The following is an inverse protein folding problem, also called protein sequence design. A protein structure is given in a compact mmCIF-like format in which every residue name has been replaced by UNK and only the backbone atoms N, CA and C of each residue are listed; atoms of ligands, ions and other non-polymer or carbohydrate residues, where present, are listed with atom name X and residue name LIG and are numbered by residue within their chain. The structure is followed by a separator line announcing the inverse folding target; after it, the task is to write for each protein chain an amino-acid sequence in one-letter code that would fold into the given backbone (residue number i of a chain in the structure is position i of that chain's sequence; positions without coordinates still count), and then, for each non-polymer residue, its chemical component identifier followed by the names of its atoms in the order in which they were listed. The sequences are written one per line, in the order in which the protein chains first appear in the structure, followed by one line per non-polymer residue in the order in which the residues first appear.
data_IF_156703719295
#
_entry.id   IF_156703719295
#
_cell.length_a   1.000
_cell.length_b   1.000
_cell.length_c   1.000
_cell.angle_alpha   90.00
_cell.angle_beta   90.00
_cell.angle_gamma   90.00
#
_symmetry.space_group_name_H-M   'P 1'
#
loop_
_entity.id
_entity.type
_entity.pdbx_description
1 polymer ?
#
# COMPACT_ATOMS: atom_id res chain seq x y z
N UNK A 1 16.12 -9.74 32.33
CA UNK A 1 16.97 -9.21 32.77
C UNK A 1 16.12 -8.29 34.10
N UNK A 2 15.84 -8.93 35.54
CA UNK A 2 14.80 -8.03 36.23
C UNK A 2 15.52 -7.44 36.75
N UNK A 3 14.35 -6.59 37.17
CA UNK A 3 15.18 -4.45 37.42
C UNK A 3 15.16 -5.07 38.73
N UNK A 4 16.26 -4.09 39.59
CA UNK A 4 16.77 -4.21 40.27
C UNK A 4 15.69 -3.55 41.14
N UNK A 5 15.69 -3.52 42.57
CA UNK A 5 14.60 -2.95 43.84
C UNK A 5 14.67 -1.50 43.49
N UNK A 6 15.35 -1.02 42.96
CA UNK A 6 15.77 0.70 42.83
C UNK A 6 14.88 1.54 41.60
N UNK A 7 14.42 0.40 41.08
CA UNK A 7 13.20 1.23 39.87
C UNK A 7 11.62 1.42 40.09
N UNK A 8 11.17 0.78 41.35
CA UNK A 8 10.08 0.61 41.87
C UNK A 8 9.54 2.13 42.80
N UNK A 9 8.74 3.18 42.38
CA UNK A 9 8.49 4.23 43.00
C UNK A 9 6.39 3.95 43.67
N UNK A 10 6.19 3.70 44.73
CA UNK A 10 5.15 4.21 45.58
C UNK A 10 4.05 5.19 44.91
N UNK A 11 3.04 5.24 44.77
CA UNK A 11 2.15 6.47 44.56
C UNK A 11 2.19 7.74 44.93
N UNK A 12 2.91 7.59 46.23
CA UNK A 12 3.45 8.90 46.96
C UNK A 12 4.75 9.50 46.57
N UNK A 13 5.88 8.50 46.55
CA UNK A 13 6.80 9.17 46.01
C UNK A 13 6.90 9.42 44.52
N UNK A 14 5.92 8.81 43.70
CA UNK A 14 5.61 9.11 42.04
C UNK A 14 4.97 10.29 41.71
N UNK A 15 4.11 11.03 42.92
CA UNK A 15 3.32 12.19 42.88
C UNK A 15 4.07 13.26 43.25
N UNK A 16 5.05 12.96 44.14
CA UNK A 16 6.55 14.32 45.05
C UNK A 16 7.51 14.37 43.91
N UNK A 17 8.30 13.24 42.98
CA UNK A 17 9.21 13.25 41.92
C UNK A 17 8.48 14.18 40.72
N UNK A 18 6.93 14.43 40.59
CA UNK A 18 6.39 14.72 39.21
C UNK A 18 5.90 16.18 39.58
N UNK A 19 6.05 16.42 40.75
CA UNK A 19 5.19 17.57 41.55
C UNK A 19 3.56 18.05 41.17
N UNK A 20 3.09 16.84 40.92
CA UNK A 20 1.97 16.39 40.41
C UNK A 20 0.64 16.01 41.70
N UNK A 21 -0.48 16.60 41.49
CA UNK A 21 -1.88 16.25 42.31
C UNK A 21 -2.78 14.50 42.40
N UNK A 22 -2.78 13.90 43.60
CA UNK A 22 -3.25 12.49 42.88
C UNK A 22 -4.37 12.67 42.01
N UNK A 23 -5.41 13.67 41.90
CA UNK A 23 -6.28 14.15 40.57
C UNK A 23 -5.52 14.09 39.69
N UNK A 24 -4.35 14.68 39.03
CA UNK A 24 -3.73 14.90 37.99
C UNK A 24 -3.14 13.32 37.80
N UNK A 25 -2.96 12.67 38.48
CA UNK A 25 -2.05 11.07 38.14
C UNK A 25 -2.77 10.17 37.75
N UNK A 26 -4.44 10.44 38.21
CA UNK A 26 -5.76 9.51 38.18
C UNK A 26 -6.08 9.71 36.70
N UNK A 27 -6.08 11.04 36.18
CA UNK A 27 -6.48 11.98 35.31
C UNK A 27 -5.40 11.08 33.95
N UNK A 28 -4.11 10.74 34.25
CA UNK A 28 -2.94 10.41 33.31
C UNK A 28 -3.21 8.97 33.32
N UNK A 29 -3.32 8.09 34.47
CA UNK A 29 -3.80 6.93 33.96
C UNK A 29 -4.92 6.43 33.44
N UNK A 30 -6.26 7.09 33.66
CA UNK A 30 -7.30 7.27 32.79
C UNK A 30 -6.96 7.41 30.90
N UNK A 31 -5.76 8.23 31.04
CA UNK A 31 -5.13 8.35 29.71
C UNK A 31 -4.59 7.02 28.91
N UNK A 32 -4.04 6.43 30.14
CA UNK A 32 -3.14 5.19 29.54
C UNK A 32 -1.41 5.80 29.39
N UNK A 33 -1.51 7.21 29.98
CA UNK A 33 0.21 7.53 29.69
C UNK A 33 1.27 6.49 30.60
N UNK A 34 0.68 6.24 31.77
CA UNK A 34 1.23 5.40 32.88
C UNK A 34 -0.05 4.62 33.43
N UNK A 35 0.07 3.39 33.74
CA UNK A 35 0.11 2.33 34.31
C UNK A 35 0.58 1.65 35.45
N UNK A 36 -0.44 1.90 36.74
CA UNK A 36 0.03 1.17 37.79
C UNK A 36 0.66 -0.52 37.67
N UNK A 37 1.38 -1.07 38.03
CA UNK A 37 1.53 -2.04 38.38
C UNK A 37 1.54 -2.78 40.04
N UNK A 38 1.16 -4.26 39.87
CA UNK A 38 0.93 -4.86 41.64
C UNK A 38 1.84 -5.56 41.78
N UNK A 39 2.52 -5.43 42.86
CA UNK A 39 3.63 -6.49 43.98
C UNK A 39 3.18 -5.88 44.90
N UNK A 40 2.94 -7.47 45.99
CA UNK A 40 2.91 -7.48 47.05
C UNK A 40 1.45 -6.78 47.53
N UNK A 41 0.95 -6.58 46.84
CA UNK A 41 -0.51 -6.02 47.04
C UNK A 41 -0.58 -4.30 46.99
N UNK A 42 0.20 -3.47 46.65
CA UNK A 42 0.51 -2.84 46.43
C UNK A 42 0.75 -1.99 45.01
N UNK A 43 0.60 -0.89 44.83
CA UNK A 43 0.65 -0.37 43.33
C UNK A 43 2.17 0.28 43.78
N UNK A 44 2.94 0.01 42.33
CA UNK A 44 3.65 0.78 42.12
C UNK A 44 3.86 1.10 40.72
N UNK A 45 4.72 2.72 40.73
CA UNK A 45 5.19 2.81 39.34
C UNK A 45 6.73 2.14 38.82
N UNK A 46 6.73 2.32 37.29
CA UNK A 46 8.83 1.98 36.99
C UNK A 46 9.46 3.40 36.93
N UNK A 47 10.46 3.35 36.46
CA UNK A 47 10.85 4.72 36.24
C UNK A 47 10.99 5.18 34.18
N UNK A 48 10.21 4.14 33.86
CA UNK A 48 9.98 4.41 32.20
C UNK A 48 8.54 4.96 32.50
N UNK A 49 7.72 4.62 33.23
CA UNK A 49 6.48 5.31 33.93
C UNK A 49 6.69 6.81 34.05
N UNK A 50 7.51 7.13 35.13
CA UNK A 50 7.80 8.69 35.12
C UNK A 50 8.73 9.46 34.32
N UNK A 51 9.49 8.62 33.46
CA UNK A 51 9.64 9.16 32.33
C UNK A 51 8.63 10.01 30.77
N UNK A 52 7.59 8.79 30.70
CA UNK A 52 6.44 8.90 30.15
C UNK A 52 5.67 10.16 30.70
N UNK A 53 5.29 10.23 31.93
CA UNK A 53 4.52 11.13 32.47
C UNK A 53 5.27 12.77 32.28
N UNK A 54 6.91 12.67 32.85
CA UNK A 54 7.22 13.72 32.25
C UNK A 54 7.39 14.55 31.00
N UNK A 55 7.18 13.54 30.06
CA UNK A 55 7.65 13.92 28.91
C UNK A 55 5.99 14.18 28.13
N UNK A 56 4.59 13.64 28.67
CA UNK A 56 3.54 14.41 28.82
C UNK A 56 3.02 15.53 29.20
N UNK A 57 3.87 15.97 30.17
CA UNK A 57 3.39 16.93 31.09
C UNK A 57 4.65 18.20 30.14
N UNK A 58 5.61 17.89 29.32
CA UNK A 58 6.33 18.83 28.66
C UNK A 58 5.25 19.39 27.33
N UNK A 59 4.77 18.43 26.97
CA UNK A 59 4.38 18.26 25.80
C UNK A 59 2.69 19.30 26.01
N UNK A 60 2.10 18.73 27.21
CA UNK A 60 0.93 19.60 27.39
C UNK A 60 1.24 21.20 27.90
N UNK A 61 2.49 21.29 28.37
CA UNK A 61 2.87 22.89 28.83
C UNK A 61 3.35 23.31 27.52
N UNK A 62 3.75 22.85 26.47
CA UNK A 62 4.04 23.46 25.38
C UNK A 62 2.85 23.62 23.98
N UNK A 63 1.60 23.39 24.77
CA UNK A 63 0.31 23.77 24.34
C UNK A 63 -0.64 22.64 23.52
N UNK A 64 0.23 20.96 23.75
CA UNK A 64 -0.28 20.10 22.89
C UNK A 64 -1.94 20.08 23.43
N UNK A 65 -2.65 19.65 23.52
CA UNK A 65 -4.17 19.53 24.55
C UNK A 65 -4.11 17.49 24.26
N UNK A 66 -4.65 17.13 26.00
CA UNK A 66 -4.26 15.90 26.29
C UNK A 66 -5.25 15.15 25.58
N UNK A 67 -6.44 15.00 24.73
CA UNK A 67 -6.98 14.59 23.42
C UNK A 67 -5.91 14.52 22.35
N UNK A 68 -5.23 15.11 21.97
CA UNK A 68 -3.81 15.31 20.94
C UNK A 68 -3.30 13.76 21.44
N UNK A 69 -2.90 14.34 22.40
CA UNK A 69 -1.65 13.52 22.59
C UNK A 69 -1.99 11.89 22.98
N UNK A 70 -3.21 11.77 23.62
CA UNK A 70 -3.47 10.46 23.14
C UNK A 70 -4.11 9.54 21.83
N UNK A 71 -4.10 10.49 21.06
CA UNK A 71 -4.53 10.08 19.41
C UNK A 71 -3.32 9.82 19.47
N UNK A 72 -1.88 10.71 19.53
CA UNK A 72 -0.93 10.17 18.73
C UNK A 72 -0.53 9.06 19.25
N UNK A 73 -0.11 9.00 20.59
CA UNK A 73 -0.16 7.71 21.44
C UNK A 73 -0.65 6.12 21.02
N UNK A 74 -1.99 6.98 20.79
CA UNK A 74 -2.74 5.38 19.96
C UNK A 74 -1.97 4.94 18.32
N UNK A 75 -1.93 5.85 18.03
CA UNK A 75 -1.61 6.18 16.33
C UNK A 75 0.21 5.51 16.45
N UNK A 76 0.91 6.02 17.22
CA UNK A 76 2.40 5.24 17.59
C UNK A 76 2.20 3.64 17.69
N UNK A 77 1.43 3.55 18.64
CA UNK A 77 1.29 1.98 19.03
C UNK A 77 0.76 0.63 17.60
N UNK A 78 -0.34 1.55 16.98
CA UNK A 78 -0.24 0.72 16.22
C UNK A 78 0.05 0.72 15.12
N UNK A 79 1.50 2.06 14.22
CA UNK A 79 2.31 1.81 13.57
C UNK A 79 3.80 1.54 13.96
N UNK A 80 3.93 1.48 14.78
CA UNK A 80 5.28 1.23 15.78
C UNK A 80 5.54 0.02 16.84
N UNK A 81 4.75 -1.58 16.17
CA UNK A 81 4.98 -2.59 16.73
C UNK A 81 5.58 -3.08 17.57
N UNK A 82 7.15 -2.38 17.50
CA UNK A 82 8.31 -2.78 18.20
C UNK A 82 8.55 -1.98 19.04
N UNK A 83 7.86 -0.72 19.56
CA UNK A 83 7.76 0.27 20.29
C UNK A 83 6.58 0.38 21.79
N UNK A 84 7.22 -0.44 22.61
CA UNK A 84 6.02 -0.94 23.75
C UNK A 84 5.71 0.35 24.52
N UNK A 85 6.59 1.64 24.66
CA UNK A 85 6.37 2.56 25.00
C UNK A 85 7.11 4.01 24.21
N UNK A 86 5.99 4.27 23.71
CA UNK A 86 6.39 5.71 22.42
C UNK A 86 7.17 6.76 23.79
N UNK A 87 6.43 6.83 24.78
CA UNK A 87 7.19 8.34 25.42
C UNK A 87 8.27 8.32 25.97
N UNK A 88 8.81 6.93 26.03
CA UNK A 88 10.49 6.76 26.57
C UNK A 88 11.03 6.36 26.04
N UNK A 89 10.71 6.02 24.69
CA UNK A 89 11.77 4.57 23.59
C UNK A 89 11.91 5.88 22.58
N UNK A 90 10.93 7.34 21.92
CA UNK A 90 11.29 7.65 21.45
C UNK A 90 11.31 9.17 21.52
N UNK A 91 12.57 9.73 20.70
CA UNK A 91 12.37 11.39 20.53
C UNK A 91 11.35 12.16 20.03
N UNK A 92 10.68 12.52 21.12
CA UNK A 92 9.50 13.43 21.25
C UNK A 92 9.74 14.90 21.04
N UNK A 93 8.99 15.72 19.94
CA UNK A 93 9.17 17.04 19.69
C UNK A 93 7.88 17.47 19.71
N UNK A 94 7.63 19.05 20.19
CA UNK A 94 6.13 19.58 20.13
C UNK A 94 6.99 21.03 19.33
N UNK A 95 5.65 21.80 18.30
CA UNK A 95 5.55 22.66 17.78
C UNK A 95 4.92 23.82 18.84
N UNK A 96 4.44 23.10 19.58
CA UNK A 96 3.09 23.91 20.34
C UNK A 96 1.89 23.59 19.91
N UNK A 97 1.31 22.88 18.95
CA UNK A 97 0.20 22.40 18.16
C UNK A 97 0.46 21.39 17.96
N UNK A 98 1.03 20.42 17.31
CA UNK A 98 1.39 19.26 16.71
C UNK A 98 2.40 18.15 17.54
N UNK A 99 2.55 17.35 17.64
CA UNK A 99 3.24 15.98 18.29
C UNK A 99 4.11 15.66 16.94
N UNK A 100 5.54 15.44 16.86
CA UNK A 100 6.61 15.44 16.13
C UNK A 100 7.78 14.26 16.64
N UNK A 101 7.31 12.76 16.61
CA UNK A 101 8.32 11.96 16.64
C UNK A 101 9.43 11.88 15.77
N UNK A 102 10.89 11.61 16.51
CA UNK A 102 11.95 11.52 15.61
C UNK A 102 12.36 9.68 15.65
N UNK A 103 11.72 9.09 14.77
CA UNK A 103 12.59 7.42 14.66
C UNK A 103 13.66 7.47 13.38
N UNK A 104 14.19 6.96 13.81
CA UNK A 104 15.80 6.90 13.34
C UNK A 104 15.94 7.82 11.93
N UNK A 105 16.21 9.05 12.49
CA UNK A 105 16.55 10.22 12.30
C UNK A 105 15.37 10.94 11.41
N UNK A 106 14.16 10.28 10.88
CA UNK A 106 13.28 10.54 10.65
C UNK A 106 12.24 11.45 11.39
N UNK A 107 11.56 12.59 11.16
CA UNK A 107 10.15 13.22 11.92
C UNK A 107 9.05 12.77 11.17
N UNK A 108 8.30 12.28 12.29
CA UNK A 108 6.70 11.52 12.08
C UNK A 108 5.83 11.95 12.46
N UNK A 109 4.51 13.22 12.21
CA UNK A 109 3.61 13.46 13.15
C UNK A 109 2.63 12.28 13.05
N UNK A 110 2.54 11.62 13.92
CA UNK A 110 1.92 10.23 14.29
C UNK A 110 0.37 10.07 13.76
N UNK A 111 -0.48 11.27 14.08
CA UNK A 111 -1.84 11.19 13.83
C UNK A 111 -2.02 11.03 12.10
N UNK A 112 -1.36 11.89 11.05
CA UNK A 112 -1.31 11.84 10.13
C UNK A 112 -0.49 10.72 9.21
N UNK A 113 0.35 10.41 10.13
CA UNK A 113 1.28 9.16 9.42
C UNK A 113 2.67 10.21 8.86
N UNK A 114 2.37 11.73 8.44
CA UNK A 114 3.20 12.33 7.33
C UNK A 114 4.40 12.53 8.48
N UNK A 115 6.04 12.42 7.37
CA UNK A 115 6.93 12.79 8.29
C UNK A 115 6.87 14.45 8.12
N UNK A 116 7.77 14.88 8.82
CA UNK A 116 7.70 15.94 9.17
C UNK A 116 9.17 16.37 9.29
N UNK A 117 9.64 16.87 8.19
CA UNK A 117 10.67 17.57 7.81
C UNK A 117 11.30 18.61 8.97
N UNK A 118 12.12 18.39 9.95
CA UNK A 118 12.47 19.70 10.66
C UNK A 118 13.27 20.34 9.91
N UNK A 119 12.88 21.50 9.49
CA UNK A 119 13.86 22.39 8.78
C UNK A 119 13.85 23.63 10.11
N UNK A 120 15.24 23.90 10.35
CA UNK A 120 16.19 24.99 11.16
C UNK A 120 15.62 26.04 9.72
N UNK A 121 14.97 27.11 10.23
CA UNK A 121 14.00 27.36 9.04
C UNK A 121 14.79 28.86 8.80
N UNK A 122 16.48 28.97 9.20
CA UNK A 122 17.35 29.94 8.95
C UNK A 122 18.75 29.90 8.17
N UNK A 123 19.09 28.29 8.18
CA UNK A 123 20.20 27.90 7.12
C UNK A 123 19.64 27.12 5.86
N UNK A 124 17.82 26.70 5.69
CA UNK A 124 17.51 25.89 4.59
C UNK A 124 16.53 26.90 3.44
N UNK A 125 16.51 28.15 3.89
CA UNK A 125 15.94 28.77 3.21
C UNK A 125 16.65 29.10 2.12
N UNK A 126 17.80 28.77 2.02
CA UNK A 126 18.74 29.05 0.59
C UNK A 126 19.19 27.39 0.07
N UNK A 127 18.65 26.44 0.81
CA UNK A 127 18.81 25.17 0.30
C UNK A 127 17.86 24.06 0.25
N UNK A 128 16.47 24.94 -0.09
CA UNK A 128 15.36 24.25 -0.08
C UNK A 128 15.23 24.26 -1.62
N UNK A 129 15.75 23.63 -2.32
CA UNK A 129 15.42 22.32 -3.04
C UNK A 129 14.55 22.03 -2.48
N UNK A 130 13.05 22.51 -3.23
CA UNK A 130 11.79 21.49 -3.04
C UNK A 130 12.66 20.56 -4.35
N UNK A 131 12.30 19.35 -3.08
CA UNK A 131 12.64 18.23 -4.20
C UNK A 131 11.07 18.23 -4.72
N UNK A 132 11.23 18.14 -5.94
CA UNK A 132 10.14 18.31 -6.82
C UNK A 132 9.29 17.48 -6.82
N UNK A 133 8.39 17.85 -6.57
CA UNK A 133 7.25 16.38 -6.64
C UNK A 133 7.44 15.70 -7.47
N UNK A 134 7.33 14.35 -7.35
CA UNK A 134 7.93 13.72 -8.32
C UNK A 134 6.88 13.90 -9.21
N UNK A 135 6.70 14.28 -10.26
CA UNK A 135 6.12 14.01 -11.46
C UNK A 135 5.83 12.48 -11.87
N UNK A 136 4.60 12.85 -12.19
CA UNK A 136 4.27 11.50 -13.38
C UNK A 136 5.01 10.47 -13.68
N UNK A 137 5.92 10.81 -14.60
CA UNK A 137 7.23 9.82 -15.01
C UNK A 137 8.43 9.11 -14.06
N UNK A 138 8.41 10.43 -12.75
CA UNK A 138 9.28 9.40 -11.61
C UNK A 138 8.69 8.51 -10.95
N UNK A 139 7.15 8.90 -11.00
CA UNK A 139 6.41 7.67 -9.97
C UNK A 139 6.49 6.67 -10.92
N UNK A 140 6.20 6.72 -11.93
CA UNK A 140 6.01 5.65 -13.30
C UNK A 140 7.14 4.89 -13.21
N UNK A 141 8.79 5.46 -13.21
CA UNK A 141 10.26 4.87 -12.69
C UNK A 141 10.30 3.93 -11.90
N UNK A 142 9.62 4.71 -10.46
CA UNK A 142 9.60 3.76 -9.53
C UNK A 142 8.95 2.94 -9.54
N UNK A 143 8.07 2.60 -9.87
CA UNK A 143 6.96 1.69 -10.01
C UNK A 143 7.31 0.54 -10.84
N UNK A 144 8.22 0.93 -11.73
CA UNK A 144 8.77 -0.31 -12.59
C UNK A 144 10.13 -0.68 -11.90
N UNK A 145 10.47 0.04 -10.60
CA UNK A 145 11.50 -0.64 -10.35
C UNK A 145 10.60 -1.75 -9.27
N UNK A 146 9.94 -1.05 -8.05
CA UNK A 146 9.41 -2.24 -7.50
C UNK A 146 8.61 -3.08 -8.13
N UNK A 147 7.70 -3.07 -9.20
CA UNK A 147 7.25 -4.13 -10.06
C UNK A 147 8.27 -5.49 -10.40
N UNK A 148 9.31 -5.11 -10.11
CA UNK A 148 10.35 -6.13 -10.49
C UNK A 148 10.60 -6.76 -8.97
N UNK A 149 10.32 -6.91 -8.06
CA UNK A 149 10.30 -7.68 -6.95
C UNK A 149 9.02 -8.04 -6.58
N UNK A 150 8.49 -9.20 -5.83
CA UNK A 150 7.18 -9.88 -5.45
C UNK A 150 6.85 -8.94 -4.09
N UNK A 151 7.70 -8.89 -3.67
CA UNK A 151 7.85 -8.59 -2.32
C UNK A 151 7.52 -6.66 -2.25
N UNK A 152 7.82 -6.31 -3.24
CA UNK A 152 7.59 -4.83 -3.14
C UNK A 152 6.33 -4.02 -4.43
N UNK A 153 5.48 -5.03 -4.61
CA UNK A 153 4.26 -5.12 -5.79
C UNK A 153 3.25 -4.27 -5.11
N UNK A 154 2.95 -4.17 -3.25
CA UNK A 154 1.94 -3.00 -3.28
C UNK A 154 2.39 -1.83 -3.12
N UNK A 155 4.00 -1.65 -3.30
CA UNK A 155 4.55 -0.29 -3.73
C UNK A 155 4.56 0.13 -5.15
N UNK A 156 4.85 -1.44 -6.00
CA UNK A 156 4.59 -0.64 -7.19
C UNK A 156 3.23 -0.16 -7.28
N UNK A 157 2.31 -0.75 -7.13
CA UNK A 157 1.05 -0.24 -6.88
C UNK A 157 0.29 0.86 -6.23
N UNK A 158 0.97 1.34 -5.33
CA UNK A 158 1.02 2.70 -4.80
C UNK A 158 1.53 3.65 -5.33
N UNK A 159 2.81 3.47 -6.22
CA UNK A 159 3.12 4.25 -7.40
C UNK A 159 2.41 4.80 -8.43
N UNK A 160 1.86 3.85 -9.35
CA UNK A 160 1.40 3.32 -10.30
C UNK A 160 -0.14 4.55 -10.10
N UNK A 161 -1.30 4.13 -9.16
CA UNK A 161 -1.89 5.02 -8.33
C UNK A 161 -1.53 6.62 -8.46
N UNK A 162 -0.31 7.45 -7.56
CA UNK A 162 0.05 8.15 -7.87
C UNK A 162 0.45 8.96 -9.68
N UNK A 163 0.96 7.89 -10.25
CA UNK A 163 0.85 8.02 -12.01
C UNK A 163 -0.27 8.82 -12.60
N UNK A 164 -1.59 7.98 -11.90
CA UNK A 164 -2.79 8.08 -12.44
C UNK A 164 -3.43 9.26 -11.85
N UNK A 165 -3.55 9.81 -10.73
CA UNK A 165 -3.36 11.04 -9.82
C UNK A 165 -3.29 12.04 -10.35
N UNK A 166 -1.86 12.08 -11.09
CA UNK A 166 -1.33 13.37 -11.89
C UNK A 166 -1.74 13.11 -13.36
N UNK A 167 -1.75 11.92 -14.25
CA UNK A 167 -2.07 11.53 -15.86
C UNK A 167 -3.38 10.69 -15.51
N UNK A 168 -4.18 10.81 -15.18
CA UNK A 168 -6.11 9.72 -15.09
C UNK A 168 -5.93 9.00 -16.51
N UNK A 169 -5.26 9.00 -17.53
CA UNK A 169 -5.48 8.52 -18.75
C UNK A 169 -3.77 8.02 -19.43
N UNK A 170 -3.02 7.53 -18.12
CA UNK A 170 -1.34 6.91 -18.58
C UNK A 170 -1.95 5.28 -18.83
N UNK A 171 -1.79 5.31 -20.08
CA UNK A 171 -2.28 3.67 -20.47
C UNK A 171 -1.46 2.91 -19.93
N UNK A 172 -0.06 3.09 -20.35
CA UNK A 172 1.29 2.04 -19.54
C UNK A 172 0.55 1.65 -18.05
N UNK A 173 0.66 2.92 -17.54
CA UNK A 173 0.58 3.03 -15.80
C UNK A 173 -0.98 1.98 -15.42
N UNK A 174 -2.29 2.20 -16.58
CA UNK A 174 -3.18 1.73 -16.29
C UNK A 174 -3.16 0.07 -16.78
N UNK A 175 -2.23 -0.15 -17.64
CA UNK A 175 -2.07 -1.80 -18.02
C UNK A 175 -1.30 -2.55 -16.68
N UNK A 176 -0.24 -1.78 -16.42
CA UNK A 176 0.56 -2.08 -15.24
C UNK A 176 0.09 -2.76 -13.59
N UNK A 177 -1.16 -1.80 -13.66
CA UNK A 177 -1.39 -1.24 -12.30
C UNK A 177 -2.70 -2.42 -12.31
N UNK A 178 -3.34 -2.79 -13.70
CA UNK A 178 -4.25 -3.55 -13.84
C UNK A 178 -3.51 -5.13 -13.99
N UNK A 179 -2.69 -5.39 -14.01
CA UNK A 179 -1.57 -6.86 -14.13
C UNK A 179 -1.33 -6.97 -13.09
N UNK A 180 -0.81 -6.28 -12.17
CA UNK A 180 -1.12 -6.40 -10.80
C UNK A 180 -2.01 -6.90 -10.05
N UNK A 181 -2.96 -6.12 -10.27
CA UNK A 181 -4.18 -6.24 -9.57
C UNK A 181 -4.94 -7.78 -10.14
N UNK A 182 -4.38 -8.53 -11.14
CA UNK A 182 -4.69 -9.53 -11.71
C UNK A 182 -4.30 -10.64 -10.92
N UNK A 183 -2.67 -10.60 -10.75
CA UNK A 183 -1.88 -11.32 -10.23
C UNK A 183 -2.27 -11.36 -8.27
N UNK A 184 -2.95 -10.35 -7.89
CA UNK A 184 -3.41 -10.58 -6.61
C UNK A 184 -5.04 -11.09 -6.58
N UNK A 185 -5.06 -11.84 -7.58
CA UNK A 185 -6.92 -11.84 -7.95
C UNK A 185 -8.06 -11.36 -7.61
N UNK A 186 -7.57 -10.04 -7.95
CA UNK A 186 -8.71 -9.06 -7.69
C UNK A 186 -9.00 -8.32 -9.28
N UNK A 187 -9.77 -9.44 -9.69
CA UNK A 187 -10.18 -9.19 -11.77
C UNK A 187 -11.07 -8.03 -12.18
N UNK A 188 -11.66 -8.25 -11.24
CA UNK A 188 -12.98 -6.40 -10.81
C UNK A 188 -11.82 -5.21 -10.84
N UNK A 189 -11.03 -5.12 -10.27
CA UNK A 189 -9.88 -3.94 -10.26
C UNK A 189 -9.25 -3.79 -11.86
N UNK A 190 -8.39 -4.86 -11.96
CA UNK A 190 -7.86 -5.78 -12.84
C UNK A 190 -8.64 -5.20 -14.35
N UNK A 191 -10.07 -5.38 -14.60
CA UNK A 191 -10.96 -5.50 -15.36
C UNK A 191 -11.25 -3.93 -16.17
N UNK A 192 -11.28 -3.26 -14.51
CA UNK A 192 -11.22 -1.41 -14.83
C UNK A 192 -10.53 -1.14 -15.12
N UNK A 193 -9.07 -1.23 -14.51
CA UNK A 193 -8.07 -0.22 -15.45
C UNK A 193 -8.15 -1.19 -16.91
N UNK A 194 -8.23 -2.17 -17.19
CA UNK A 194 -7.91 -2.62 -19.08
C UNK A 194 -9.33 -1.81 -19.65
N UNK A 195 -10.37 -1.28 -19.07
CA UNK A 195 -11.48 -0.70 -19.54
C UNK A 195 -10.84 0.28 -20.00
N UNK A 196 -10.30 1.45 -19.13
CA UNK A 196 -9.79 2.51 -19.00
C UNK A 196 -8.87 2.66 -19.92
N UNK A 197 -7.81 1.55 -19.59
CA UNK A 197 -6.41 1.79 -20.39
C UNK A 197 -6.64 1.53 -22.53
N UNK A 198 -7.95 0.62 -22.15
CA UNK A 198 -8.78 0.77 -23.93
C UNK A 198 -9.19 1.94 -24.24
N UNK A 199 -9.94 2.47 -23.04
CA UNK A 199 -10.50 3.87 -23.49
C UNK A 199 -9.29 4.82 -23.54
N UNK A 200 -8.53 5.31 -23.07
CA UNK A 200 -7.28 5.86 -23.35
C UNK A 200 -6.55 5.45 -24.95
N UNK A 201 -6.51 4.50 -25.29
CA UNK A 201 -5.85 4.14 -26.36
C UNK A 201 -6.84 3.06 -27.35
N UNK A 202 -7.67 3.20 -27.98
CA UNK A 202 -8.21 2.12 -28.77
C UNK A 202 -7.64 1.37 -29.35
N UNK A 203 -6.46 1.62 -29.62
CA UNK A 203 -5.83 0.63 -30.83
C UNK A 203 -4.64 -0.22 -29.79
N UNK A 204 -4.54 -0.45 -28.84
CA UNK A 204 -3.43 -0.94 -28.01
C UNK A 204 -4.10 -2.65 -27.72
N UNK A 205 -3.35 -3.26 -28.80
CA UNK A 205 -3.04 -4.81 -28.55
C UNK A 205 -3.41 -5.22 -27.23
N UNK A 206 -2.19 -4.69 -26.31
CA UNK A 206 -2.28 -5.10 -25.12
C UNK A 206 -3.27 -4.75 -23.76
N UNK A 207 -3.46 -3.95 -23.82
CA UNK A 207 -4.83 -3.74 -23.67
C UNK A 207 -6.36 -4.59 -23.65
N UNK A 208 -6.52 -4.32 -25.00
CA UNK A 208 -7.94 -5.40 -25.63
C UNK A 208 -7.51 -6.66 -24.90
N UNK A 209 -6.30 -7.43 -24.96
CA UNK A 209 -6.15 -9.18 -24.73
C UNK A 209 -5.91 -9.03 -23.05
N UNK A 210 -5.40 -8.02 -22.24
CA UNK A 210 -5.24 -8.19 -20.62
C UNK A 210 -7.05 -7.99 -20.46
N UNK A 211 -8.00 -7.33 -21.14
CA UNK A 211 -9.21 -6.87 -20.84
C UNK A 211 -10.17 -8.07 -21.52
N UNK A 212 -9.96 -8.81 -22.41
CA UNK A 212 -10.17 -10.20 -23.16
C UNK A 212 -10.57 -11.62 -21.85
N UNK A 213 -9.12 -11.26 -21.55
CA UNK A 213 -8.64 -12.19 -20.65
C UNK A 213 -9.29 -12.41 -19.31
N UNK A 214 -8.77 -11.09 -18.61
CA UNK A 214 -10.02 -11.52 -17.19
C UNK A 214 -11.38 -11.45 -17.71
N UNK A 215 -12.28 -10.56 -18.70
CA UNK A 215 -13.64 -10.88 -18.84
C UNK A 215 -13.53 -12.23 -18.89
N UNK A 216 -12.57 -13.24 -19.55
CA UNK A 216 -12.93 -14.75 -20.09
C UNK A 216 -13.08 -15.15 -18.16
N UNK A 217 -12.38 -14.92 -17.49
CA UNK A 217 -12.18 -15.61 -16.51
C UNK A 217 -13.19 -15.24 -15.00
N UNK A 218 -13.93 -13.69 -15.37
CA UNK A 218 -14.93 -13.17 -15.10
C UNK A 218 -16.41 -14.15 -15.61
N UNK A 219 -16.37 -14.71 -16.45
CA UNK A 219 -17.75 -15.38 -16.92
C UNK A 219 -18.68 -14.94 -18.84
N UNK A 220 -17.69 -13.50 -18.67
CA UNK A 220 -18.28 -12.57 -19.44
C UNK A 220 -17.90 -12.75 -20.92
N UNK A 221 -18.02 -14.09 -21.50
CA UNK A 221 -17.49 -14.21 -22.81
C UNK A 221 -17.76 -13.87 -23.83
N UNK A 222 -19.13 -13.16 -24.07
CA UNK A 222 -19.04 -12.15 -25.27
C UNK A 222 -18.38 -10.93 -25.18
N UNK A 223 -18.28 -10.16 -23.89
CA UNK A 223 -17.39 -9.42 -23.91
C UNK A 223 -15.61 -9.36 -24.32
N UNK A 224 -15.46 -10.89 -23.41
CA UNK A 224 -14.25 -11.51 -23.99
C UNK A 224 -13.61 -11.44 -25.07
N UNK A 225 -14.99 -12.08 -25.91
CA UNK A 225 -14.41 -12.03 -27.74
C UNK A 225 -14.50 -11.31 -28.09
N UNK A 226 -15.44 -10.00 -27.91
CA UNK A 226 -14.84 -8.27 -28.67
C UNK A 226 -13.87 -8.27 -28.75
N UNK A 227 -13.32 -8.30 -27.43
CA UNK A 227 -12.23 -7.49 -26.97
C UNK A 227 -10.89 -8.18 -27.40
N UNK A 228 -10.40 -9.57 -27.34
CA UNK A 228 -9.71 -10.67 -28.24
C UNK A 228 -9.81 -10.45 -29.33
N UNK A 229 -11.10 -10.07 -29.87
CA UNK A 229 -10.92 -10.37 -31.39
C UNK A 229 -10.43 -8.85 -32.15
N UNK A 230 -10.72 -7.73 -31.21
CA UNK A 230 -9.66 -6.67 -31.45
C UNK A 230 -8.19 -6.98 -31.05
N UNK A 231 -8.21 -7.26 -30.23
CA UNK A 231 -6.43 -7.50 -30.09
C UNK A 231 -5.83 -8.38 -31.12
N UNK A 232 -6.34 -9.44 -31.68
CA UNK A 232 -5.55 -9.76 -32.75
C UNK A 232 -6.05 -9.53 -34.41
N UNK A 233 -7.00 -8.35 -34.28
CA UNK A 233 -6.81 -7.41 -35.65
C UNK A 233 -5.79 -6.49 -35.37
N UNK A 234 -6.11 -5.64 -34.19
CA UNK A 234 -4.62 -4.60 -34.35
C UNK A 234 -3.30 -5.35 -34.65
N UNK A 235 -2.57 -6.59 -34.17
CA UNK A 235 -1.37 -7.18 -33.75
C UNK A 235 -2.20 -8.44 -34.41
N UNK A 236 -1.72 -9.26 -35.74
CA UNK A 236 -2.20 -10.13 -36.59
C UNK A 236 -1.23 -11.41 -36.27
N UNK A 237 -0.18 -10.69 -35.20
CA UNK A 237 0.93 -11.95 -35.02
C UNK A 237 1.02 -12.02 -33.33
N UNK A 238 -0.36 -11.54 -32.55
CA UNK A 238 -0.16 -11.67 -30.85
C UNK A 238 -0.95 -12.76 -30.83
N UNK A 239 0.29 -14.16 -30.99
CA UNK A 239 0.03 -15.50 -30.60
C UNK A 239 -1.50 -15.59 -29.59
N UNK A 240 -0.80 -15.34 -28.18
CA UNK A 240 -1.70 -15.77 -27.40
C UNK A 240 -3.02 -15.04 -27.68
N UNK A 241 -3.47 -13.96 -28.10
CA UNK A 241 -4.48 -12.80 -28.41
C UNK A 241 -5.78 -14.18 -29.33
N UNK A 242 -4.69 -14.77 -30.31
CA UNK A 242 -5.58 -15.87 -31.14
C UNK A 242 -5.87 -17.29 -30.51
N UNK A 243 -4.59 -17.91 -29.02
CA UNK A 243 -5.08 -18.60 -28.50
C UNK A 243 -6.32 -18.28 -27.33
N UNK A 244 -6.44 -17.31 -26.82
CA UNK A 244 -7.82 -17.03 -26.08
C UNK A 244 -8.71 -16.61 -26.74
N UNK A 245 -8.49 -16.26 -27.99
CA UNK A 245 -9.75 -15.67 -29.03
C UNK A 245 -10.49 -17.23 -29.21
N UNK A 246 -9.35 -18.37 -29.26
CA UNK A 246 -9.90 -19.80 -29.95
C UNK A 246 -10.72 -20.57 -29.02
N UNK A 247 -10.32 -20.06 -27.39
CA UNK A 247 -10.49 -20.68 -26.74
C UNK A 247 -12.14 -20.06 -25.52
N UNK A 248 -12.27 -18.39 -26.22
CA UNK A 248 -13.34 -18.15 -25.72
C UNK A 248 -14.50 -18.83 -27.03
N UNK A 249 -13.99 -18.32 -28.18
CA UNK A 249 -14.51 -19.22 -29.04
C UNK A 249 -15.27 -21.10 -28.93
N UNK A 250 -14.87 -21.59 -28.28
CA UNK A 250 -14.68 -22.79 -28.10
C UNK A 250 -15.67 -23.02 -27.27
N UNK A 251 -16.02 -22.21 -26.00
CA UNK A 251 -16.69 -22.16 -24.88
C UNK A 251 -18.21 -21.76 -25.61
N UNK A 252 -18.25 -20.81 -25.86
CA UNK A 252 -19.35 -20.25 -27.01
C UNK A 252 -19.66 -21.01 -27.97
N UNK A 253 -19.82 -22.08 -28.13
CA UNK A 253 -19.91 -22.86 -29.35
C UNK A 253 -19.51 -22.26 -30.86
N UNK A 254 -18.97 -21.58 -30.75
CA UNK A 254 -18.70 -20.93 -32.04
C UNK A 254 -17.43 -21.59 -32.98
N UNK A 255 -17.77 -22.91 -32.96
CA UNK A 255 -16.21 -23.88 -33.47
C UNK A 255 -15.76 -23.15 -35.17
N UNK A 256 -16.45 -22.91 -36.12
CA UNK A 256 -15.81 -22.47 -36.90
C UNK A 256 -14.56 -21.41 -36.64
N UNK A 257 -14.96 -20.49 -35.92
CA UNK A 257 -14.32 -18.99 -35.79
C UNK A 257 -13.34 -19.66 -34.81
N UNK A 258 -12.92 -20.49 -33.76
CA UNK A 258 -12.21 -20.91 -32.88
C UNK A 258 -11.59 -21.77 -33.47
N UNK A 259 -11.84 -22.74 -34.78
CA UNK A 259 -10.93 -23.38 -35.70
C UNK A 259 -9.61 -22.42 -36.16
N UNK A 260 -10.33 -21.32 -37.11
CA UNK A 260 -9.61 -20.48 -37.49
C UNK A 260 -8.70 -19.78 -36.51
N UNK A 261 -8.23 -19.24 -35.60
CA UNK A 261 -7.72 -18.94 -34.25
C UNK A 261 -6.86 -20.31 -33.73
N UNK A 262 -7.10 -21.35 -33.79
CA UNK A 262 -6.18 -22.48 -33.36
C UNK A 262 -5.41 -22.46 -34.36
N UNK A 263 -5.92 -22.36 -35.92
CA UNK A 263 -4.92 -22.51 -36.58
C UNK A 263 -4.09 -21.41 -36.67
N UNK A 264 -4.05 -20.42 -36.48
CA UNK A 264 -2.90 -19.16 -36.77
C UNK A 264 -2.37 -19.39 -35.60
N UNK A 265 -2.75 -19.88 -34.26
CA UNK A 265 -1.69 -19.52 -33.27
C UNK A 265 -0.47 -20.65 -33.20
N UNK A 266 -1.68 -22.49 -33.96
CA UNK A 266 -0.13 -23.13 -34.26
C UNK A 266 0.89 -22.70 -35.27
N UNK A 267 0.35 -21.65 -35.84
CA UNK A 267 1.20 -21.15 -36.80
C UNK A 267 2.22 -19.88 -36.55
N UNK A 268 1.74 -18.99 -35.28
CA UNK A 268 2.97 -17.79 -34.75
C UNK A 268 3.70 -18.63 -33.76
N UNK A 269 2.97 -19.61 -33.53
CA UNK A 269 3.87 -20.48 -31.90
C UNK A 269 4.29 -21.60 -32.04
N UNK A 270 4.39 -22.42 -33.57
CA UNK A 270 4.52 -23.69 -33.44
C UNK A 270 5.29 -24.94 -32.28
N UNK A 271 6.05 -24.17 -31.25
CA UNK A 271 6.90 -24.66 -30.21
C UNK A 271 6.40 -24.58 -28.70
N UNK A 272 5.49 -23.79 -28.99
CA UNK A 272 4.28 -23.91 -27.65
C UNK A 272 4.03 -25.02 -26.95
N UNK A 273 4.27 -25.17 -25.44
CA UNK A 273 3.58 -26.39 -24.77
C UNK A 273 2.12 -26.21 -25.10
N UNK A 274 1.21 -25.47 -25.67
CA UNK A 274 0.05 -25.13 -25.88
C UNK A 274 -0.68 -25.49 -27.47
N UNK A 275 0.42 -26.08 -28.34
CA UNK A 275 -0.23 -26.80 -29.50
C UNK A 275 -0.62 -27.74 -29.40
N UNK A 276 -0.17 -28.66 -28.27
CA UNK A 276 -1.00 -29.87 -28.63
C UNK A 276 -2.43 -29.63 -27.86
N UNK A 277 -2.59 -28.90 -27.14
CA UNK A 277 -4.35 -28.72 -26.98
C UNK A 277 -5.01 -28.14 -28.26
N UNK A 278 -4.50 -26.96 -28.85
CA UNK A 278 -4.62 -26.38 -29.64
C UNK A 278 -4.92 -27.51 -31.09
N UNK A 279 -4.11 -28.50 -31.37
CA UNK A 279 -4.29 -29.73 -31.91
C UNK A 279 -5.52 -30.57 -32.18
N UNK A 280 -5.39 -30.64 -30.62
CA UNK A 280 -6.51 -32.07 -29.84
C UNK A 280 -7.84 -31.39 -30.40
N UNK A 281 -7.79 -30.04 -30.30
CA UNK A 281 -8.98 -29.10 -30.49
C UNK A 281 -9.50 -28.96 -32.50
N UNK A 282 -8.52 -28.99 -32.78
CA UNK A 282 -8.32 -28.87 -34.49
C UNK A 282 -9.14 -30.28 -34.85
N UNK A 283 -8.60 -31.45 -34.03
CA UNK A 283 -8.78 -32.71 -34.88
C UNK A 283 -10.32 -33.07 -34.46
N UNK A 284 -11.08 -32.52 -33.43
CA UNK A 284 -12.64 -32.33 -33.42
C UNK A 284 -13.48 -32.63 -34.52
N UNK A 285 -14.54 -33.25 -34.94
CA UNK A 285 -15.25 -32.80 -35.56
C UNK A 285 -15.88 -31.49 -35.91
N UNK A 286 -16.69 -31.16 -36.64
CA UNK A 286 -17.20 -29.63 -36.39
C UNK A 286 -18.90 -29.93 -36.06
N UNK A 287 -19.70 -29.11 -35.58
CA UNK A 287 -20.52 -29.45 -35.00
C UNK A 287 -21.72 -29.81 -36.10
#
# INVERSE_FOLDING_TARGET
MGATATDRFSRREFLRLLDITDKQLAYWEKLGIVSPRKAAGDDFYDFRDLISLRTAKQLIQSGVSANRLRLALAALNQKLSKVEQPLTELRILSNGRDIIVDHDGAHLEPISGQFVLNFDTRELRDRVRVMPERNANDWFALALQYESDPETHLQAIDAYRRVLAITPTNVEALINLGMLSYEQGDLENASACFLRAVTGDPNNSVAHFNLGSVLDELGHLEAARRHLRVASRIDPNYADAHYNLAFVCDKLGSAFEARQHWQHYIRLDPTSPWCDYARQRLALPLP
#
